data_IF_574114783103
#
_entry.id   IF_574114783103
#
_cell.length_a   1.000
_cell.length_b   1.000
_cell.length_c   1.000
_cell.angle_alpha   90.00
_cell.angle_beta   90.00
_cell.angle_gamma   90.00
#
_symmetry.space_group_name_H-M   'P 1'
#
loop_
_entity.id
_entity.type
_entity.pdbx_description
1 polymer ?
#
# COMPACT_ATOMS: atom_id res chain seq x y z
N UNK A 1 8.08 6.40 7.97
CA UNK A 1 9.13 6.68 9.00
C UNK A 1 9.23 5.43 10.25
N UNK A 2 8.33 4.79 10.87
CA UNK A 2 8.14 4.17 11.80
C UNK A 2 8.46 2.50 11.55
N UNK A 3 8.35 2.36 10.12
CA UNK A 3 9.06 0.97 9.80
C UNK A 3 10.14 0.77 9.81
N UNK A 4 11.05 1.65 8.97
CA UNK A 4 12.67 1.99 9.02
C UNK A 4 13.31 2.07 10.38
N UNK A 5 13.37 2.85 11.26
CA UNK A 5 13.05 3.06 12.54
C UNK A 5 13.10 1.78 13.49
N UNK A 6 12.31 0.45 12.89
CA UNK A 6 12.27 -0.86 13.38
C UNK A 6 13.12 -1.84 12.92
N UNK A 7 13.75 -1.32 12.13
CA UNK A 7 14.92 -2.33 11.19
C UNK A 7 13.13 -3.12 10.14
N UNK A 8 12.37 -2.78 9.35
CA UNK A 8 11.10 -3.42 8.78
C UNK A 8 11.33 -2.83 6.94
N UNK A 9 11.67 -3.56 6.10
CA UNK A 9 11.25 -3.02 4.89
C UNK A 9 9.98 -2.94 4.60
N UNK A 10 9.60 -1.93 3.70
CA UNK A 10 8.24 -1.69 3.21
C UNK A 10 8.29 -1.58 1.55
N UNK A 11 7.28 -1.98 1.15
CA UNK A 11 7.14 -2.01 -0.68
C UNK A 11 5.44 -1.22 -0.65
N UNK A 12 5.66 -0.49 -2.01
CA UNK A 12 4.64 0.10 -2.37
C UNK A 12 3.48 -0.19 -3.12
N UNK A 13 2.63 -0.67 -3.56
CA UNK A 13 2.30 -0.99 -4.68
C UNK A 13 0.89 -0.23 -4.96
N UNK A 14 1.11 0.11 -6.09
CA UNK A 14 -0.30 1.35 -6.68
C UNK A 14 -1.07 0.24 -7.73
N UNK A 15 -2.18 0.67 -7.65
CA UNK A 15 -3.19 -0.43 -8.31
C UNK A 15 -3.81 1.58 -9.48
N UNK A 16 -3.12 1.12 -10.69
CA UNK A 16 -3.91 1.81 -11.35
C UNK A 16 -5.08 1.61 -12.25
N UNK A 17 -5.56 1.86 -11.25
CA UNK A 17 -7.17 1.61 -11.97
C UNK A 17 -8.14 2.81 -12.64
N UNK A 18 -8.49 2.85 -13.53
CA UNK A 18 -9.25 4.09 -14.16
C UNK A 18 -10.52 4.31 -12.78
N UNK A 19 -10.93 5.80 -12.43
CA UNK A 19 -12.21 5.64 -11.89
C UNK A 19 -13.41 5.14 -12.51
N UNK A 20 -13.59 5.23 -13.93
CA UNK A 20 -15.04 4.89 -14.20
C UNK A 20 -14.92 3.14 -14.07
N UNK A 21 -13.90 2.55 -13.63
CA UNK A 21 -13.74 0.85 -13.50
C UNK A 21 -14.19 0.44 -12.16
N UNK A 22 -13.11 1.44 -11.40
CA UNK A 22 -13.70 1.43 -10.08
C UNK A 22 -14.94 1.50 -9.76
N UNK A 23 -16.21 2.95 -10.09
CA UNK A 23 -17.23 2.75 -10.46
C UNK A 23 -18.10 1.98 -10.57
N UNK A 24 -18.09 0.83 -11.88
CA UNK A 24 -18.58 -0.19 -12.40
C UNK A 24 -18.52 -0.90 -11.09
N UNK A 25 -16.93 -1.93 -10.82
CA UNK A 25 -16.67 -2.22 -9.15
C UNK A 25 -17.43 -1.76 -8.33
N UNK A 26 -17.53 -0.46 -8.08
CA UNK A 26 -18.62 -0.34 -6.68
C UNK A 26 -19.98 -0.42 -6.85
N UNK A 27 -20.75 -0.20 -8.28
CA UNK A 27 -22.20 -0.41 -8.18
C UNK A 27 -22.27 -2.10 -8.19
N UNK A 28 -21.68 -2.81 -8.56
CA UNK A 28 -21.43 -4.02 -8.15
C UNK A 28 -21.68 -4.27 -7.06
N UNK A 29 -20.63 -4.04 -6.66
CA UNK A 29 -19.82 -4.53 -5.21
C UNK A 29 -21.32 -4.22 -3.96
N UNK A 30 -21.93 -2.81 -4.19
CA UNK A 30 -22.97 -2.17 -3.51
C UNK A 30 -23.99 -2.86 -3.39
N UNK A 31 -24.79 -3.22 -4.79
CA UNK A 31 -25.76 -4.53 -4.86
C UNK A 31 -25.77 -5.70 -4.90
N UNK A 32 -24.25 -6.09 -4.25
CA UNK A 32 -24.07 -7.24 -3.78
C UNK A 32 -23.75 -7.69 -2.03
N UNK A 33 -24.14 -6.53 -1.71
CA UNK A 33 -23.40 -5.42 -0.01
C UNK A 33 -22.50 -6.81 0.55
N UNK A 34 -21.23 -7.22 0.62
CA UNK A 34 -20.50 -8.02 1.38
C UNK A 34 -20.94 -7.93 2.91
N UNK A 35 -20.86 -9.06 3.57
CA UNK A 35 -21.28 -8.68 5.44
C UNK A 35 -19.62 -8.25 5.95
N UNK A 36 -19.93 -7.42 7.02
CA UNK A 36 -19.04 -6.76 7.26
C UNK A 36 -18.33 -5.37 6.01
N UNK A 37 -19.06 -5.65 5.58
CA UNK A 37 -19.14 -3.94 4.71
C UNK A 37 -19.55 -2.83 4.36
N UNK A 38 -19.16 -1.61 4.23
CA UNK A 38 -20.04 -0.53 3.85
C UNK A 38 -20.39 -0.03 2.83
N UNK A 39 -21.66 0.41 2.31
CA UNK A 39 -21.83 0.95 1.08
C UNK A 39 -21.46 2.36 0.84
N UNK A 40 -20.78 2.37 -0.32
CA UNK A 40 -19.95 3.94 -0.64
C UNK A 40 -20.49 4.13 -2.11
N UNK A 41 -20.85 5.69 -1.64
CA UNK A 41 -21.70 6.25 -2.87
C UNK A 41 -20.69 6.68 -4.43
N UNK A 42 -21.24 7.34 -5.23
CA UNK A 42 -20.09 7.51 -6.39
C UNK A 42 -19.44 8.91 -5.72
N UNK A 43 -20.72 9.41 -5.26
CA UNK A 43 -20.03 11.16 -4.40
C UNK A 43 -18.55 10.79 -4.34
N UNK A 44 -18.78 9.93 -3.06
CA UNK A 44 -17.83 9.52 -2.12
C UNK A 44 -16.70 9.32 -2.81
N UNK A 45 -16.64 8.27 -4.05
CA UNK A 45 -15.48 7.53 -4.55
C UNK A 45 -14.71 8.51 -5.54
N UNK A 46 -16.22 9.48 -6.08
CA UNK A 46 -15.30 10.50 -6.68
C UNK A 46 -14.42 11.50 -6.24
N UNK A 47 -14.72 12.21 -4.85
CA UNK A 47 -14.37 13.08 -3.84
C UNK A 47 -12.92 12.41 -3.47
N UNK A 48 -12.86 11.41 -3.33
CA UNK A 48 -11.58 10.23 -2.68
C UNK A 48 -10.43 10.60 -3.63
N UNK A 49 -10.98 10.09 -5.47
CA UNK A 49 -10.11 10.13 -6.37
C UNK A 49 -9.58 11.34 -6.95
N UNK A 50 -10.13 12.62 -6.05
CA UNK A 50 -9.47 14.36 -5.95
C UNK A 50 -8.48 14.12 -4.89
N UNK A 51 -8.40 13.47 -4.11
CA UNK A 51 -6.96 13.29 -3.19
C UNK A 51 -6.14 12.61 -3.34
N UNK A 52 -6.18 11.44 -4.65
CA UNK A 52 -5.33 10.45 -4.71
C UNK A 52 -4.25 10.78 -5.69
N UNK A 53 -3.35 10.82 -4.87
CA UNK A 53 -1.87 11.30 -5.69
C UNK A 53 -1.28 10.34 -6.71
N UNK A 54 -0.93 9.85 -8.03
CA UNK A 54 0.05 9.43 -8.17
C UNK A 54 1.61 8.73 -7.43
N UNK A 55 1.94 7.88 -6.92
CA UNK A 55 3.23 8.00 -6.06
C UNK A 55 4.25 8.59 -7.34
N UNK A 56 5.13 8.78 -6.69
CA UNK A 56 6.56 9.79 -7.69
C UNK A 56 7.54 8.02 -7.73
N UNK A 57 8.34 8.39 -8.69
CA UNK A 57 8.84 7.11 -9.00
C UNK A 57 10.33 6.94 -7.82
N UNK A 58 10.29 8.14 -6.84
CA UNK A 58 11.16 7.56 -5.57
C UNK A 58 10.39 7.10 -4.63
N UNK A 59 9.14 7.44 -4.36
CA UNK A 59 8.47 6.41 -4.03
C UNK A 59 7.57 5.30 -4.18
N UNK A 60 8.19 4.83 -4.95
CA UNK A 60 7.98 3.63 -5.85
C UNK A 60 9.14 2.44 -5.67
N UNK A 61 10.31 3.18 -5.30
CA UNK A 61 11.72 2.59 -4.75
C UNK A 61 11.97 1.81 -3.34
N UNK A 62 11.68 0.27 -3.28
CA UNK A 62 11.37 -0.35 -1.78
C UNK A 62 12.50 0.22 -1.05
N UNK A 63 12.23 0.69 0.58
CA UNK A 63 12.77 1.23 1.51
C UNK A 63 13.35 -0.07 1.94
N UNK A 64 14.68 -0.13 1.99
CA UNK A 64 15.64 -1.11 1.96
C UNK A 64 15.88 -0.52 3.82
N UNK A 65 16.15 -1.18 4.67
CA UNK A 65 17.16 -1.10 5.93
C UNK A 65 18.08 -1.37 5.59
N UNK A 66 19.22 -0.53 5.70
CA UNK A 66 20.38 -1.45 6.21
C UNK A 66 20.81 -2.11 7.45
N UNK A 67 21.11 -3.01 7.74
CA UNK A 67 21.13 -3.88 9.20
C UNK A 67 22.60 -3.58 9.54
N UNK A 68 22.71 -2.96 10.41
CA UNK A 68 23.90 -2.46 10.32
C UNK A 68 24.90 -3.53 10.45
N UNK A 69 26.36 -3.28 10.15
CA UNK A 69 27.15 -4.57 9.87
C UNK A 69 27.10 -6.04 11.04
N UNK A 70 26.19 -6.76 10.56
CA UNK A 70 26.30 -8.06 10.98
C UNK A 70 27.59 -8.97 10.81
N UNK A 71 28.49 -8.46 11.18
CA UNK A 71 29.92 -9.81 11.59
C UNK A 71 29.32 -10.40 12.70
N UNK A 72 28.29 -11.79 11.57
CA UNK A 72 28.62 -13.01 12.53
C UNK A 72 30.01 -13.27 12.69
N UNK A 73 31.00 -13.10 13.72
CA UNK A 73 31.80 -13.83 14.37
C UNK A 73 31.65 -15.20 14.61
N UNK A 74 32.09 -16.02 13.59
CA UNK A 74 31.74 -17.35 13.87
C UNK A 74 32.36 -17.47 14.96
N UNK A 75 32.26 -17.83 15.89
CA UNK A 75 33.26 -18.38 16.85
C UNK A 75 32.99 -19.73 16.65
N UNK A 76 34.28 -19.81 16.14
CA UNK A 76 34.86 -21.54 15.96
C UNK A 76 35.46 -21.76 17.34
N UNK A 77 34.45 -22.44 18.03
CA UNK A 77 33.91 -23.23 19.46
C UNK A 77 36.21 -24.17 19.07
N UNK A 78 36.30 -24.04 19.79
CA UNK A 78 37.61 -24.92 20.12
C UNK A 78 37.55 -26.33 20.16
#
# INVERSE_FOLDING_TARGET
ARAAALGANSELFFLDVPTEQLLKRLAIRNANLPPGTFHVTDEQLLLWATWLERPLAEEMKPRLVEIGDWRLEIDEGS
#
